data_IF_527901224681
#
_entry.id   IF_527901224681
#
_cell.length_a   1.000
_cell.length_b   1.000
_cell.length_c   1.000
_cell.angle_alpha   90.00
_cell.angle_beta   90.00
_cell.angle_gamma   90.00
#
_symmetry.space_group_name_H-M   'P 1'
#
loop_
_entity.id
_entity.type
_entity.pdbx_description
1 polymer ?
#
# COMPACT_ATOMS: atom_id res chain seq x y z
N UNK A 1 4.41 -30.19 26.47
CA UNK A 1 3.89 -29.49 25.87
C UNK A 1 5.36 -28.24 25.42
N UNK A 2 5.40 -28.24 24.32
CA UNK A 2 6.89 -27.28 23.85
C UNK A 2 5.67 -25.84 23.29
N UNK A 3 7.05 -25.03 24.55
CA UNK A 3 6.10 -23.15 24.05
C UNK A 3 6.53 -22.79 22.87
N UNK A 4 5.92 -22.84 21.56
CA UNK A 4 6.29 -21.92 20.69
C UNK A 4 6.58 -20.65 21.23
N UNK A 5 7.58 -19.46 21.07
CA UNK A 5 7.80 -18.37 21.02
C UNK A 5 6.90 -17.47 19.89
N UNK A 6 6.58 -16.05 20.38
CA UNK A 6 5.40 -15.56 19.40
C UNK A 6 7.02 -14.34 19.39
N UNK A 7 7.35 -14.15 17.97
CA UNK A 7 7.89 -12.84 17.92
C UNK A 7 6.83 -11.76 17.23
N UNK A 8 7.09 -10.41 17.23
CA UNK A 8 6.15 -9.36 17.21
C UNK A 8 6.67 -9.18 15.36
N UNK A 9 5.37 -9.15 14.41
CA UNK A 9 6.56 -9.31 13.22
C UNK A 9 6.74 -8.15 12.76
N UNK A 10 7.79 -7.93 12.17
CA UNK A 10 8.72 -6.85 11.66
C UNK A 10 7.86 -5.74 10.60
N UNK A 11 6.71 -6.58 10.24
CA UNK A 11 5.55 -5.91 8.94
C UNK A 11 4.42 -6.51 9.47
N UNK A 12 3.42 -5.20 9.62
CA UNK A 12 2.15 -5.48 10.23
C UNK A 12 1.32 -5.46 8.84
N UNK A 13 1.66 -4.95 7.58
CA UNK A 13 0.66 -5.55 6.37
C UNK A 13 1.64 -5.55 4.99
N UNK A 14 0.52 -6.14 4.29
CA UNK A 14 1.31 -6.39 3.43
C UNK A 14 0.39 -5.25 2.50
N UNK A 15 0.86 -4.43 0.81
CA UNK A 15 -0.66 -4.13 0.72
C UNK A 15 -0.08 -4.20 -1.06
N UNK A 16 -1.03 -4.74 -2.32
CA UNK A 16 -1.11 -4.60 -3.20
C UNK A 16 -2.15 -4.34 -3.91
N UNK A 17 -1.78 -3.08 -4.61
CA UNK A 17 -2.02 -2.33 -6.10
C UNK A 17 -3.07 -3.35 -6.80
N UNK A 18 -3.86 -3.17 -7.75
CA UNK A 18 -4.69 -3.66 -8.64
C UNK A 18 -4.97 -2.84 -9.82
N UNK A 19 -4.84 -3.15 -11.23
CA UNK A 19 -5.62 -2.06 -12.03
C UNK A 19 -6.69 -3.58 -12.62
N UNK A 20 -8.08 -3.22 -12.38
CA UNK A 20 -8.84 -4.47 -12.34
C UNK A 20 -7.99 -5.45 -12.27
N UNK A 21 -8.06 -7.01 -13.08
CA UNK A 21 -7.10 -7.77 -12.62
C UNK A 21 -5.66 -8.04 -12.59
N UNK A 22 -4.98 -7.19 -12.87
CA UNK A 22 -3.96 -6.87 -13.24
C UNK A 22 -3.29 -6.41 -12.29
N UNK A 23 -2.21 -6.87 -11.36
CA UNK A 23 -1.29 -6.90 -10.29
C UNK A 23 -0.17 -5.76 -10.70
N UNK A 24 -0.74 -4.64 -9.89
CA UNK A 24 0.65 -3.21 -10.55
C UNK A 24 1.70 -2.72 -9.76
N UNK A 25 2.78 -2.94 -9.77
CA UNK A 25 3.64 -2.54 -8.92
C UNK A 25 4.25 -3.69 -8.59
N UNK A 26 5.29 -3.73 -7.42
CA UNK A 26 6.03 -4.30 -6.05
C UNK A 26 4.66 -3.84 -4.96
N UNK A 27 4.52 -5.00 -4.14
CA UNK A 27 3.76 -5.08 -2.93
C UNK A 27 4.44 -3.85 -2.11
N UNK A 28 3.68 -3.25 -1.49
CA UNK A 28 4.18 -2.03 -0.45
C UNK A 28 3.84 -3.09 1.06
N UNK A 29 5.30 -3.22 1.62
CA UNK A 29 5.72 -4.04 2.98
C UNK A 29 6.05 -2.65 4.07
N UNK A 30 4.42 -2.56 5.00
CA UNK A 30 4.51 -1.77 6.26
C UNK A 30 5.18 -1.92 7.24
N UNK A 31 5.80 -1.56 7.60
CA UNK A 31 6.99 -1.75 8.64
C UNK A 31 6.53 -0.32 9.87
N UNK A 32 6.57 0.48 9.55
CA UNK A 32 6.05 1.92 10.16
C UNK A 32 4.64 1.70 10.77
N UNK A 33 4.45 2.18 12.41
CA UNK A 33 2.56 1.89 12.63
C UNK A 33 1.41 2.85 11.87
N UNK A 34 1.95 3.58 10.28
CA UNK A 34 1.19 4.31 9.82
C UNK A 34 1.70 3.72 8.48
N UNK A 35 1.06 3.79 7.59
CA UNK A 35 1.09 4.15 5.90
C UNK A 35 0.00 5.06 5.39
N UNK A 36 0.36 5.98 4.34
CA UNK A 36 -0.33 6.89 3.69
C UNK A 36 -0.19 5.93 2.10
N UNK A 37 -1.80 5.71 1.64
CA UNK A 37 -1.65 5.47 -0.15
C UNK A 37 -2.32 6.63 -0.51
N UNK A 38 -1.55 6.71 -1.75
CA UNK A 38 -2.34 8.23 -2.26
C UNK A 38 -1.49 7.78 -4.33
N UNK A 39 -2.45 9.49 -4.80
CA UNK A 39 -1.96 8.84 -6.12
C UNK A 39 -0.76 10.39 -6.67
N UNK A 40 -0.14 10.59 -5.26
CA UNK A 40 0.89 10.98 -5.87
C UNK A 40 2.18 10.48 -6.46
N UNK A 41 2.96 10.75 -6.49
CA UNK A 41 4.64 10.35 -7.07
C UNK A 41 5.45 10.23 -6.65
N UNK A 42 5.74 10.62 -5.57
CA UNK A 42 6.71 10.69 -4.15
C UNK A 42 7.51 9.39 -3.66
N UNK A 43 8.37 8.88 -4.35
CA UNK A 43 9.21 7.53 -4.20
C UNK A 43 9.63 7.20 -2.76
N UNK A 44 10.13 8.69 -1.84
CA UNK A 44 11.50 8.31 -1.23
C UNK A 44 10.91 8.55 0.64
N UNK A 45 9.03 8.20 0.52
CA UNK A 45 9.21 8.25 1.79
C UNK A 45 8.57 6.62 2.17
N UNK A 46 8.73 5.97 3.11
CA UNK A 46 8.97 4.44 3.75
C UNK A 46 7.86 4.27 3.98
N UNK A 47 6.74 5.36 4.53
CA UNK A 47 5.66 5.40 5.45
C UNK A 47 4.65 5.51 4.33
N UNK A 48 4.73 5.40 3.11
CA UNK A 48 4.07 6.35 1.89
C UNK A 48 3.81 5.62 0.84
N UNK A 49 2.71 5.12 -0.02
CA UNK A 49 2.68 3.96 -1.00
C UNK A 49 2.12 5.01 -2.26
N UNK A 50 2.51 5.99 -2.84
CA UNK A 50 2.57 5.97 -3.63
C UNK A 50 1.76 5.57 -5.08
N UNK A 51 0.67 5.35 -5.29
CA UNK A 51 -0.02 4.70 -6.53
C UNK A 51 0.67 5.21 -7.56
N UNK A 52 0.37 6.67 -7.77
CA UNK A 52 0.93 7.57 -9.02
C UNK A 52 2.14 7.38 -10.15
N UNK A 53 3.07 7.27 -9.42
CA UNK A 53 4.63 6.40 -9.61
C UNK A 53 4.38 5.13 -10.44
N UNK A 54 3.63 4.27 -10.14
CA UNK A 54 3.30 2.82 -10.72
C UNK A 54 3.00 3.25 -11.83
N UNK A 55 4.06 2.27 -12.63
CA UNK A 55 3.60 2.65 -14.64
C UNK A 55 2.82 0.68 -14.62
N UNK A 56 2.03 1.06 -16.00
CA UNK A 56 1.23 0.26 -16.29
C UNK A 56 0.70 0.22 -17.55
N UNK A 57 1.26 -0.64 -18.24
CA UNK A 57 1.51 -0.78 -20.47
C UNK A 57 -0.02 -0.88 -20.59
N UNK A 58 -1.06 -1.41 -19.79
CA UNK A 58 -2.26 -1.90 -20.26
C UNK A 58 -3.26 -1.02 -19.67
N UNK A 59 -2.98 0.11 -19.01
CA UNK A 59 -3.50 1.30 -18.42
C UNK A 59 -4.57 1.72 -19.73
N UNK A 60 -5.78 1.44 -19.50
CA UNK A 60 -6.65 2.70 -20.36
C UNK A 60 -7.54 3.82 -19.73
N UNK A 61 -7.76 4.86 -20.84
CA UNK A 61 -8.42 5.84 -20.02
C UNK A 61 -9.08 5.98 -19.09
N UNK A 62 -10.19 4.99 -18.78
CA UNK A 62 -10.76 5.05 -17.56
C UNK A 62 -10.15 4.50 -16.84
N UNK A 63 -9.22 3.77 -16.40
CA UNK A 63 -8.23 3.69 -14.87
C UNK A 63 -7.76 4.71 -14.65
N UNK A 64 -6.88 5.17 -15.97
CA UNK A 64 -6.29 6.81 -15.78
C UNK A 64 -7.28 7.54 -15.12
N UNK A 65 -8.33 7.82 -15.64
CA UNK A 65 -9.30 9.17 -14.96
C UNK A 65 -9.76 8.92 -13.56
N UNK A 66 -10.07 7.51 -13.23
CA UNK A 66 -10.12 7.07 -12.20
C UNK A 66 -9.32 7.04 -11.05
N UNK A 67 -7.91 6.77 -11.68
CA UNK A 67 -6.33 7.49 -10.61
C UNK A 67 -6.12 8.23 -10.13
N UNK A 68 -6.62 9.70 -11.46
CA UNK A 68 -6.57 10.93 -11.45
C UNK A 68 -7.56 11.30 -9.92
N UNK A 69 -8.54 10.85 -9.68
CA UNK A 69 -9.24 11.01 -8.59
C UNK A 69 -9.23 10.24 -7.38
N UNK A 70 -8.09 9.62 -7.12
CA UNK A 70 -7.34 9.16 -5.61
C UNK A 70 -6.58 9.97 -4.94
N UNK A 71 -6.19 11.10 -5.37
CA UNK A 71 -5.72 12.65 -4.61
C UNK A 71 -4.63 12.18 -3.61
N UNK A 72 -5.38 12.16 -2.41
CA UNK A 72 -4.63 12.23 -1.04
C UNK A 72 -4.89 11.15 -0.77
N UNK A 73 -6.19 10.06 -1.30
CA UNK A 73 -6.04 8.53 -0.64
C UNK A 73 -6.10 8.50 0.72
N UNK A 74 -5.96 7.25 1.19
CA UNK A 74 -5.86 7.11 2.71
C UNK A 74 -4.89 6.24 3.69
N UNK A 75 -5.31 7.17 4.91
CA UNK A 75 -3.92 6.58 5.98
C UNK A 75 -4.74 5.18 6.52
N UNK A 76 -3.64 4.60 6.63
CA UNK A 76 -4.00 3.32 7.67
C UNK A 76 -3.18 3.54 9.18
N UNK A 77 -3.78 2.65 9.82
CA UNK A 77 -2.72 2.93 11.17
C UNK A 77 -2.89 1.67 12.21
N UNK A 78 -1.44 0.76 12.16
CA UNK A 78 -1.54 -0.16 13.10
C UNK A 78 -1.39 0.00 14.77
N UNK A 79 -2.73 -0.05 15.65
CA UNK A 79 -2.80 0.41 17.31
C UNK A 79 -2.99 -0.75 17.62
N UNK A 80 -1.88 -1.12 18.06
CA UNK A 80 -2.32 -2.35 19.43
C UNK A 80 -2.77 -3.79 18.62
N UNK A 81 -2.25 -4.40 17.50
CA UNK A 81 -2.71 -4.98 16.76
C UNK A 81 -4.43 -4.99 16.33
N UNK A 82 -4.95 -3.82 16.22
CA UNK A 82 -6.35 -3.09 15.21
C UNK A 82 -5.34 -2.42 14.20
N UNK A 83 -6.61 -2.55 12.76
CA UNK A 83 -6.17 -1.45 11.77
C UNK A 83 -7.31 -0.67 11.90
N UNK A 84 -7.24 0.79 11.63
CA UNK A 84 -7.96 1.74 11.31
C UNK A 84 -7.68 2.39 9.83
#
# INVERSE_FOLDING_TARGET
>A
YEQVPFEEASEWCHITYYEMSHRVGEQFRATQPQVIIDGFTDPSNPDRFCLGILTNINRTYEINKARTSIGRGIRLYHIRGDVI
#
